data_IF_004772494233
#
_entry.id   IF_004772494233
#
_cell.length_a   1.000
_cell.length_b   1.000
_cell.length_c   1.000
_cell.angle_alpha   90.00
_cell.angle_beta   90.00
_cell.angle_gamma   90.00
#
_symmetry.space_group_name_H-M   'P 1'
#
loop_
_entity.id
_entity.type
_entity.pdbx_description
1 polymer ?
#
# COMPACT_ATOMS: atom_id res chain seq x y z
N UNK A 1 -39.92 35.74 26.47
CA UNK A 1 -38.26 36.16 26.44
C UNK A 1 -37.43 35.51 25.70
N UNK A 2 -37.07 36.22 24.34
CA UNK A 2 -36.16 35.44 23.61
C UNK A 2 -34.98 36.14 23.57
N UNK A 3 -34.12 35.28 23.95
CA UNK A 3 -32.17 35.09 23.68
C UNK A 3 -32.20 35.45 22.10
N UNK A 4 -30.96 36.14 22.30
CA UNK A 4 -30.53 36.89 21.29
C UNK A 4 -29.59 35.51 20.83
N UNK A 5 -29.67 35.13 20.05
CA UNK A 5 -28.89 34.14 19.04
C UNK A 5 -28.32 34.96 17.58
N UNK A 6 -26.98 35.37 18.22
CA UNK A 6 -27.24 36.00 16.51
C UNK A 6 -25.24 36.23 16.33
N UNK A 7 -24.69 36.32 17.77
CA UNK A 7 -23.56 37.13 17.48
C UNK A 7 -21.99 36.04 17.91
N UNK A 8 -22.16 34.91 17.92
CA UNK A 8 -20.96 33.46 18.05
C UNK A 8 -20.05 33.23 16.99
N UNK A 9 -20.97 33.44 16.03
CA UNK A 9 -20.64 32.02 15.02
C UNK A 9 -19.77 33.05 14.26
N UNK A 10 -19.89 34.06 14.07
CA UNK A 10 -18.66 34.54 12.82
C UNK A 10 -16.90 35.65 12.99
N UNK A 11 -17.16 35.76 14.71
CA UNK A 11 -16.33 35.65 15.76
C UNK A 11 -14.88 34.66 15.31
N UNK A 12 -15.62 33.64 15.64
CA UNK A 12 -14.37 32.42 16.27
C UNK A 12 -14.21 32.15 14.25
N UNK A 13 -14.37 31.72 13.35
CA UNK A 13 -13.71 31.74 12.49
C UNK A 13 -13.12 32.99 12.00
N UNK A 14 -12.96 34.13 11.62
CA UNK A 14 -12.43 35.10 11.58
C UNK A 14 -11.20 35.09 12.67
N UNK A 15 -11.16 35.31 13.89
CA UNK A 15 -10.02 35.44 14.50
C UNK A 15 -9.22 33.79 14.52
N UNK A 16 -9.46 32.95 13.94
CA UNK A 16 -8.99 31.78 13.97
C UNK A 16 -7.73 31.55 12.42
N UNK A 17 -8.94 32.22 10.82
CA UNK A 17 -8.10 32.42 10.55
C UNK A 17 -6.88 33.85 10.60
N UNK A 18 -7.20 34.74 11.19
CA UNK A 18 -5.96 35.68 11.36
C UNK A 18 -5.45 35.16 12.33
N UNK A 19 -5.30 34.06 13.44
CA UNK A 19 -3.97 33.22 13.93
C UNK A 19 -3.48 32.61 12.76
N UNK A 20 -4.15 31.79 12.16
CA UNK A 20 -3.15 30.88 11.30
C UNK A 20 -2.43 31.80 10.19
N UNK A 21 -2.83 33.02 9.79
CA UNK A 21 -2.09 33.92 8.76
C UNK A 21 -0.85 34.73 10.19
N UNK A 22 -1.24 34.97 10.94
CA UNK A 22 -0.36 34.86 11.92
C UNK A 22 1.54 34.44 11.77
N UNK A 23 0.70 33.05 12.43
CA UNK A 23 1.43 31.97 12.55
C UNK A 23 1.95 31.71 10.90
N UNK A 24 1.50 31.97 9.58
CA UNK A 24 2.42 31.50 8.48
C UNK A 24 3.18 32.89 8.40
N UNK A 25 2.94 34.17 8.72
CA UNK A 25 3.60 35.48 8.63
C UNK A 25 5.04 34.95 9.60
N UNK A 26 4.73 34.54 10.93
CA UNK A 26 6.02 34.56 12.15
C UNK A 26 6.82 33.37 11.16
N UNK A 27 6.63 31.85 10.69
CA UNK A 27 7.28 31.08 9.91
C UNK A 27 7.99 31.56 9.19
N UNK A 28 7.27 32.46 8.31
CA UNK A 28 8.21 33.00 7.05
C UNK A 28 9.68 34.44 7.44
N UNK A 29 8.66 34.78 8.62
CA UNK A 29 10.07 35.94 9.50
C UNK A 29 11.29 34.74 10.35
N UNK A 30 10.83 33.90 10.85
CA UNK A 30 12.23 32.91 10.96
C UNK A 30 12.82 32.57 9.86
N UNK A 31 12.11 31.64 9.04
CA UNK A 31 13.30 31.07 7.64
C UNK A 31 14.07 32.44 7.22
N UNK A 32 13.25 33.72 6.84
CA UNK A 32 14.20 35.00 6.42
C UNK A 32 14.98 35.30 7.53
N UNK A 33 14.63 35.45 8.67
CA UNK A 33 16.19 35.33 9.73
C UNK A 33 16.90 34.42 9.71
N UNK A 34 16.74 32.97 9.41
CA UNK A 34 18.01 32.13 9.78
C UNK A 34 18.51 32.21 8.20
N UNK A 35 18.20 32.43 7.34
CA UNK A 35 18.51 32.56 6.03
C UNK A 35 19.33 34.03 5.89
N UNK A 36 19.50 34.76 6.48
CA UNK A 36 20.37 36.07 6.90
C UNK A 36 21.35 36.36 7.71
N UNK A 37 21.70 34.73 8.93
CA UNK A 37 22.23 34.15 9.61
C UNK A 37 23.03 33.03 9.21
N UNK A 38 22.82 32.68 8.05
CA UNK A 38 23.91 32.03 7.00
C UNK A 38 22.99 30.34 8.19
N UNK A 39 22.52 30.50 8.83
CA UNK A 39 22.28 28.97 9.44
C UNK A 39 20.88 28.00 8.63
N UNK A 40 20.78 28.21 7.55
CA UNK A 40 19.94 27.65 6.51
C UNK A 40 20.04 25.87 6.68
N UNK A 41 21.56 25.62 6.59
CA UNK A 41 21.76 24.26 6.67
C UNK A 41 20.66 23.54 7.82
N UNK A 42 20.68 24.30 9.27
CA UNK A 42 20.13 23.60 9.85
C UNK A 42 18.53 23.08 9.96
N UNK A 43 18.47 24.34 9.33
CA UNK A 43 16.01 24.41 8.85
C UNK A 43 16.16 23.48 7.07
N UNK A 44 17.10 23.15 6.80
CA UNK A 44 17.12 21.84 5.63
C UNK A 44 17.17 20.65 6.76
N UNK A 45 15.76 20.03 6.99
CA UNK A 45 15.44 18.91 6.93
C UNK A 45 15.45 18.77 5.80
N UNK A 46 16.45 18.04 5.14
CA UNK A 46 16.19 17.27 3.70
C UNK A 46 15.63 16.02 3.92
N UNK A 47 14.08 16.45 4.60
CA UNK A 47 13.03 15.85 3.43
C UNK A 47 13.14 15.94 1.99
N UNK A 48 14.03 15.46 1.52
CA UNK A 48 14.08 15.28 0.25
C UNK A 48 12.83 14.55 -0.15
N UNK A 49 11.77 14.99 -0.22
CA UNK A 49 10.70 14.09 -1.52
C UNK A 49 10.96 13.87 -2.18
N UNK A 50 11.98 12.26 -3.05
CA UNK A 50 12.24 12.44 -4.16
C UNK A 50 11.44 12.97 -4.97
N UNK A 51 11.49 13.93 -5.54
CA UNK A 51 10.69 14.48 -6.68
C UNK A 51 10.70 12.79 -7.29
N UNK A 52 9.61 12.65 -7.98
CA UNK A 52 9.21 11.43 -9.16
C UNK A 52 10.25 11.81 -10.10
N UNK A 53 11.63 11.91 -10.01
CA UNK A 53 12.10 11.78 -11.41
C UNK A 53 11.73 9.99 -11.79
N UNK A 54 11.46 9.87 -12.86
CA UNK A 54 11.11 9.17 -13.48
C UNK A 54 11.92 8.25 -13.26
N UNK A 55 12.08 7.72 -12.23
CA UNK A 55 13.37 6.21 -12.35
C UNK A 55 13.03 5.70 -13.60
N UNK A 56 13.69 5.27 -14.71
CA UNK A 56 13.56 4.45 -15.79
C UNK A 56 12.96 3.40 -14.92
N UNK A 57 11.63 3.03 -14.93
CA UNK A 57 11.33 1.51 -14.11
C UNK A 57 12.45 0.84 -14.36
N UNK A 58 13.47 0.35 -13.26
CA UNK A 58 13.92 -0.37 -12.93
C UNK A 58 13.33 -1.80 -12.30
N UNK A 59 12.43 -2.45 -13.43
CA UNK A 59 11.18 -3.45 -12.81
C UNK A 59 12.28 -4.17 -11.37
N UNK A 60 11.74 -4.00 -10.78
CA UNK A 60 12.43 -4.49 -9.07
C UNK A 60 11.86 -5.76 -9.47
N UNK A 61 12.75 -6.87 -9.59
CA UNK A 61 12.40 -8.15 -9.85
C UNK A 61 11.84 -8.38 -8.85
N UNK A 62 10.63 -9.00 -9.61
CA UNK A 62 9.40 -9.39 -7.70
C UNK A 62 10.78 -10.08 -7.08
N UNK A 63 10.28 -9.87 -5.87
CA UNK A 63 10.46 -10.99 -4.34
C UNK A 63 10.29 -12.71 -4.72
N UNK A 64 11.01 -13.09 -4.17
CA UNK A 64 11.24 -14.92 -4.16
C UNK A 64 9.83 -15.22 -3.58
N UNK A 65 9.39 -14.32 -2.54
CA UNK A 65 8.28 -14.33 -2.12
C UNK A 65 6.79 -13.92 -2.86
N UNK A 66 6.82 -12.63 -3.68
CA UNK A 66 6.09 -12.10 -4.33
C UNK A 66 5.99 -13.83 -5.94
N UNK A 67 6.76 -13.96 -6.34
CA UNK A 67 6.53 -15.09 -6.92
C UNK A 67 5.32 -16.47 -6.59
N UNK A 68 5.73 -16.81 -5.62
CA UNK A 68 5.16 -18.24 -4.86
C UNK A 68 3.91 -17.48 -4.25
N UNK A 69 3.71 -16.49 -3.95
CA UNK A 69 2.05 -15.92 -3.76
C UNK A 69 1.39 -15.45 -4.93
N UNK A 70 2.11 -15.51 -5.89
CA UNK A 70 1.25 -15.79 -7.15
C UNK A 70 0.85 -16.79 -8.10
N UNK A 71 1.99 -17.85 -7.85
CA UNK A 71 1.54 -18.97 -7.96
C UNK A 71 0.55 -19.86 -7.15
N UNK A 72 0.15 -19.65 -5.72
CA UNK A 72 -0.61 -20.14 -4.96
C UNK A 72 -2.34 -19.27 -5.20
N UNK A 73 -1.97 -18.27 -6.16
CA UNK A 73 -3.47 -16.98 -6.50
C UNK A 73 -3.77 -17.54 -7.84
N UNK A 74 -4.47 -18.12 -8.67
CA UNK A 74 -4.12 -18.48 -9.81
C UNK A 74 -5.39 -16.72 -10.39
N UNK A 75 -4.83 -16.85 -11.64
CA UNK A 75 -5.68 -15.31 -12.02
C UNK A 75 -6.67 -16.21 -13.19
N UNK A 76 -7.91 -15.79 -12.80
CA UNK A 76 -8.99 -16.51 -13.66
C UNK A 76 -9.71 -15.42 -14.09
N UNK A 77 -10.48 -15.41 -15.51
CA UNK A 77 -11.09 -14.37 -16.40
C UNK A 77 -12.88 -13.81 -15.13
N UNK A 78 -12.78 -12.85 -14.52
CA UNK A 78 -14.22 -12.64 -14.26
C UNK A 78 -15.42 -13.47 -14.82
N UNK A 79 -15.18 -13.57 -16.24
CA UNK A 79 -16.38 -14.29 -16.98
C UNK A 79 -16.98 -15.67 -15.77
N UNK A 80 -15.20 -16.38 -15.65
CA UNK A 80 -15.22 -17.81 -15.53
C UNK A 80 -15.81 -18.04 -13.81
N UNK A 81 -16.30 -16.67 -12.95
CA UNK A 81 -16.55 -16.92 -12.17
C UNK A 81 -18.01 -17.27 -11.64
N UNK A 82 -18.21 -18.34 -11.14
CA UNK A 82 -19.01 -19.31 -10.91
C UNK A 82 -20.22 -18.45 -9.83
N UNK A 83 -21.48 -18.14 -10.52
CA UNK A 83 -22.27 -17.37 -9.85
C UNK A 83 -23.24 -17.79 -8.51
N UNK A 84 -22.68 -18.72 -8.14
CA UNK A 84 -23.14 -19.23 -6.73
C UNK A 84 -21.90 -19.10 -5.75
N UNK A 85 -20.79 -18.72 -5.69
CA UNK A 85 -19.71 -18.61 -5.30
C UNK A 85 -20.10 -16.76 -4.39
N UNK A 86 -19.44 -17.13 -3.15
CA UNK A 86 -20.08 -16.02 -2.17
C UNK A 86 -18.85 -15.13 -2.67
N UNK A 87 -17.67 -15.16 -3.57
CA UNK A 87 -17.57 -14.31 -4.40
C UNK A 87 -17.90 -13.26 -4.93
N UNK A 88 -19.44 -13.61 -5.32
CA UNK A 88 -19.86 -12.79 -6.44
C UNK A 88 -20.37 -11.53 -5.82
N UNK A 89 -21.09 -11.68 -4.41
CA UNK A 89 -21.43 -10.31 -3.90
C UNK A 89 -20.15 -9.68 -3.42
N UNK A 90 -19.01 -10.01 -3.51
CA UNK A 90 -18.06 -8.93 -3.27
C UNK A 90 -17.76 -8.54 -4.66
N UNK A 91 -17.83 -9.18 -5.30
CA UNK A 91 -17.88 -8.57 -6.92
C UNK A 91 -18.90 -7.82 -7.51
N UNK A 92 -19.91 -7.40 -7.33
CA UNK A 92 -20.91 -6.15 -6.86
C UNK A 92 -20.16 -4.80 -6.92
N UNK A 93 -19.21 -4.66 -5.94
CA UNK A 93 -18.76 -3.59 -5.40
C UNK A 93 -17.30 -3.07 -6.66
N UNK A 94 -17.33 -3.97 -7.99
CA UNK A 94 -15.81 -3.86 -8.10
C UNK A 94 -14.46 -3.60 -7.51
N UNK A 95 -13.17 -3.17 -7.94
CA UNK A 95 -11.97 -3.81 -7.26
C UNK A 95 -11.75 -2.38 -6.55
N UNK A 96 -11.44 -2.83 -5.06
CA UNK A 96 -11.48 -2.15 -4.25
C UNK A 96 -9.84 -1.26 -4.15
N UNK A 97 -8.93 -1.75 -4.94
CA UNK A 97 -7.75 -1.08 -5.38
C UNK A 97 -7.30 -0.05 -6.03
N UNK A 98 -8.35 0.07 -7.20
CA UNK A 98 -8.53 0.44 -8.46
C UNK A 98 -9.63 1.91 -8.17
N UNK A 99 -11.00 1.24 -7.62
CA UNK A 99 -12.08 1.28 -7.80
C UNK A 99 -13.27 1.37 -8.96
N UNK A 100 -12.32 0.58 -10.01
CA UNK A 100 -13.34 0.21 -11.13
C UNK A 100 -14.33 -1.32 -10.65
N UNK A 101 -15.17 -1.19 -11.84
CA UNK A 101 -16.16 -2.36 -11.67
C UNK A 101 -15.44 -3.61 -12.45
N UNK A 102 -15.99 -4.17 -12.31
CA UNK A 102 -15.41 -5.84 -13.16
C UNK A 102 -16.02 -5.65 -14.19
N UNK A 103 -15.22 -6.31 -15.54
CA UNK A 103 -15.88 -6.39 -16.72
C UNK A 103 -15.56 -8.17 -16.74
N UNK A 104 -16.36 -8.49 -17.94
CA UNK A 104 -16.29 -9.94 -18.05
C UNK A 104 -14.88 -10.64 -18.57
N UNK A 105 -14.20 -9.24 -19.38
CA UNK A 105 -13.10 -9.85 -19.57
C UNK A 105 -11.16 -9.98 -18.80
N UNK A 106 -12.14 -8.63 -17.61
CA UNK A 106 -10.63 -8.82 -17.12
C UNK A 106 -10.53 -9.46 -16.11
N UNK A 107 -8.94 -10.18 -16.23
CA UNK A 107 -8.01 -11.15 -15.01
C UNK A 107 -8.63 -10.70 -13.92
N UNK A 108 -8.43 -11.60 -13.07
CA UNK A 108 -8.89 -11.13 -11.28
C UNK A 108 -8.12 -12.38 -10.57
N UNK A 109 -8.02 -12.16 -9.59
CA UNK A 109 -7.78 -12.95 -8.29
C UNK A 109 -8.36 -13.28 -6.87
N UNK A 110 -9.02 -14.53 -6.76
CA UNK A 110 -9.82 -14.29 -5.80
C UNK A 110 -8.72 -15.14 -4.34
N UNK A 111 -9.21 -14.61 -3.50
CA UNK A 111 -7.74 -14.27 -2.59
C UNK A 111 -8.81 -15.98 -1.54
N UNK A 112 -7.55 -17.26 -0.98
CA UNK A 112 -8.46 -18.26 -0.92
C UNK A 112 -9.02 -17.68 0.55
N UNK A 113 -8.22 -17.48 1.71
CA UNK A 113 -8.54 -17.15 2.70
C UNK A 113 -9.37 -16.36 2.95
N UNK A 114 -10.38 -15.38 2.14
CA UNK A 114 -10.73 -14.17 2.43
C UNK A 114 -11.70 -14.42 0.94
N UNK A 115 -12.93 -13.65 0.73
CA UNK A 115 -13.60 -13.74 0.21
C UNK A 115 -13.60 -12.58 -1.38
N UNK A 116 -12.59 -11.86 -0.44
CA UNK A 116 -12.25 -10.69 -1.30
C UNK A 116 -11.32 -11.13 -2.85
N UNK A 117 -11.92 -9.80 -4.07
CA UNK A 117 -11.84 -10.20 -5.26
C UNK A 117 -10.87 -8.45 -5.87
N UNK A 118 -9.81 -8.96 -6.69
CA UNK A 118 -8.89 -7.69 -7.02
C UNK A 118 -8.79 -8.02 -8.62
N UNK A 119 -8.77 -6.79 -9.55
CA UNK A 119 -7.97 -7.47 -10.69
C UNK A 119 -6.40 -8.10 -10.04
N UNK A 120 -6.12 -8.09 -11.40
CA UNK A 120 -5.04 -9.38 -11.30
C UNK A 120 -3.56 -8.03 -11.10
N UNK A 121 -3.31 -7.30 -11.88
CA UNK A 121 -2.44 -6.18 -11.96
C UNK A 121 -2.78 -5.18 -11.09
N UNK A 122 -3.97 -5.33 -10.07
CA UNK A 122 -3.82 -4.32 -8.13
C UNK A 122 -3.12 -5.51 -7.38
N UNK A 123 -3.77 -6.22 -7.67
CA UNK A 123 -3.28 -7.64 -6.29
C UNK A 123 -1.41 -7.44 -6.53
N UNK A 124 -1.44 -7.62 -7.64
CA UNK A 124 0.14 -8.33 -7.94
C UNK A 124 0.99 -7.15 -7.66
N UNK A 125 0.67 -5.81 -8.27
CA UNK A 125 1.61 -4.37 -7.64
C UNK A 125 1.29 -4.45 -6.02
N UNK A 126 0.85 -5.03 -5.27
CA UNK A 126 0.52 -5.03 -4.01
C UNK A 126 1.33 -6.14 -3.21
N UNK A 127 1.72 -7.34 -4.09
CA UNK A 127 2.51 -8.35 -3.54
C UNK A 127 3.81 -8.00 -3.91
N UNK A 128 3.74 -7.28 -5.13
CA UNK A 128 5.33 -6.28 -5.84
C UNK A 128 6.17 -5.82 -4.22
N UNK A 129 5.01 -4.85 -3.51
CA UNK A 129 5.86 -4.29 -2.75
C UNK A 129 5.59 -4.77 -1.09
N UNK A 130 6.08 -6.04 -1.28
CA UNK A 130 6.11 -7.19 -0.41
C UNK A 130 5.09 -7.16 0.71
N UNK A 131 4.00 -7.14 0.49
CA UNK A 131 2.60 -7.12 0.83
C UNK A 131 2.06 -8.82 0.78
N UNK A 132 2.02 -9.19 1.93
CA UNK A 132 1.33 -10.61 2.02
C UNK A 132 -0.36 -10.90 2.93
N UNK A 133 -0.63 -9.67 2.57
CA UNK A 133 -2.14 -9.88 3.38
C UNK A 133 -3.32 -9.51 2.60
N UNK A 134 -4.02 -9.61 2.60
CA UNK A 134 -5.16 -9.03 1.76
C UNK A 134 -4.86 -7.27 1.74
N UNK A 135 -5.46 -6.31 0.66
CA UNK A 135 -5.52 -4.97 1.28
C UNK A 135 -6.80 -4.41 1.92
N UNK A 136 -7.76 -5.56 1.76
CA UNK A 136 -9.08 -5.15 2.61
C UNK A 136 -9.26 -5.18 3.97
N UNK A 137 -9.01 -7.07 4.17
CA UNK A 137 -9.10 -7.68 5.10
C UNK A 137 -8.18 -8.10 6.27
N UNK A 138 -6.89 -7.80 5.57
CA UNK A 138 -5.56 -7.70 6.11
C UNK A 138 -5.28 -9.16 6.91
N UNK A 139 -6.23 -10.33 5.94
CA UNK A 139 -6.10 -11.86 6.16
C UNK A 139 -4.53 -12.44 5.14
N UNK A 140 -3.95 -13.29 5.83
CA UNK A 140 -2.59 -13.72 4.86
C UNK A 140 -2.96 -13.97 3.42
N UNK A 141 -2.41 -14.10 2.69
CA UNK A 141 -2.86 -14.94 1.09
C UNK A 141 -2.37 -16.60 1.08
N UNK A 142 -1.71 -16.98 1.92
CA UNK A 142 -0.95 -18.32 2.47
C UNK A 142 -2.11 -18.78 3.49
N UNK A 143 -2.68 -19.95 3.11
CA UNK A 143 -3.85 -20.53 4.21
C UNK A 143 -3.17 -21.40 5.04
N UNK A 144 -3.07 -21.31 6.34
CA UNK A 144 -2.39 -21.77 7.10
C UNK A 144 -2.44 -23.28 7.21
N UNK A 145 -2.96 -23.85 6.62
CA UNK A 145 -2.46 -25.40 5.86
C UNK A 145 -1.03 -25.64 4.71
N UNK A 146 -1.01 -24.37 4.12
CA UNK A 146 0.17 -24.03 3.26
C UNK A 146 1.37 -23.50 3.38
N UNK A 147 1.12 -22.87 4.60
CA UNK A 147 2.34 -22.37 5.33
C UNK A 147 3.55 -22.93 5.61
N UNK A 148 4.06 -23.89 5.40
CA UNK A 148 5.08 -25.09 5.69
C UNK A 148 5.67 -25.22 4.54
N UNK A 149 4.96 -25.51 3.44
CA UNK A 149 5.32 -25.81 2.18
C UNK A 149 5.88 -24.55 1.33
N UNK A 150 4.75 -23.58 1.75
CA UNK A 150 5.06 -21.82 1.49
C UNK A 150 6.74 -21.82 1.50
N UNK A 151 6.91 -21.94 3.31
CA UNK A 151 8.25 -21.82 3.92
C UNK A 151 9.32 -22.70 3.35
N UNK A 152 9.01 -24.13 2.99
CA UNK A 152 9.93 -24.65 2.64
C UNK A 152 10.53 -24.50 1.05
N UNK A 153 9.38 -24.19 0.26
CA UNK A 153 9.70 -23.26 -1.00
C UNK A 153 10.95 -22.19 -1.15
N UNK A 154 10.28 -21.17 0.08
CA UNK A 154 10.66 -20.10 0.25
C UNK A 154 12.55 -20.69 0.67
N UNK A 155 12.56 -21.30 1.58
CA UNK A 155 14.10 -21.49 2.01
C UNK A 155 14.40 -22.68 0.89
N UNK A 156 14.10 -23.52 0.33
CA UNK A 156 15.00 -23.97 -1.19
C UNK A 156 15.55 -23.11 -2.14
N UNK A 157 14.63 -22.31 -2.39
CA UNK A 157 14.66 -21.45 -3.32
C UNK A 157 15.52 -19.69 -2.86
N UNK A 158 15.69 -19.92 -1.64
CA UNK A 158 17.06 -18.67 -1.40
C UNK A 158 18.60 -19.06 -1.13
N UNK A 159 18.54 -20.17 -1.87
CA UNK A 159 19.78 -21.23 -2.24
C UNK A 159 20.42 -21.05 -0.26
N UNK A 160 19.99 -20.20 0.40
CA UNK A 160 20.81 -20.89 1.87
C UNK A 160 20.94 -22.46 2.41
N UNK A 161 19.85 -23.47 1.80
CA UNK A 161 19.96 -24.97 1.78
C UNK A 161 21.34 -25.22 1.24
N UNK A 162 21.76 -24.91 0.09
CA UNK A 162 22.95 -25.15 -0.74
C UNK A 162 24.46 -25.06 0.25
N UNK A 163 24.23 -23.34 0.53
CA UNK A 163 25.61 -22.95 1.43
C UNK A 163 25.42 -23.73 3.33
N UNK A 164 24.56 -24.75 3.69
CA UNK A 164 24.26 -25.35 4.31
C UNK A 164 24.97 -26.71 4.20
N UNK A 165 24.70 -27.53 3.29
CA UNK A 165 25.17 -28.67 2.33
C UNK A 165 26.73 -28.29 2.23
N UNK A 166 27.27 -27.60 1.42
CA UNK A 166 28.78 -27.34 1.19
C UNK A 166 28.91 -27.11 2.30
N UNK A 167 28.92 -26.39 3.39
CA UNK A 167 29.75 -26.30 4.62
C UNK A 167 29.80 -27.63 5.76
N UNK A 168 28.59 -28.48 5.68
CA UNK A 168 28.83 -29.79 6.21
C UNK A 168 29.59 -31.16 5.51
N UNK A 169 30.00 -30.76 4.06
CA UNK A 169 30.51 -31.44 3.24
C UNK A 169 32.76 -31.64 3.61
N UNK A 170 32.62 -30.28 4.14
CA UNK A 170 34.13 -29.76 4.46
C UNK A 170 34.46 -30.33 5.71
N UNK A 171 33.81 -30.88 6.38
CA UNK A 171 34.62 -31.60 7.94
C UNK A 171 34.52 -33.08 7.57
#
# INVERSE_FOLDING_TARGET
MGFPVGYTQVFFPNLFLHILIFLGFLRNLVFILFHYLGLSDLLETDVVWPEPTRIPDTKKSPSLSAILIRELLPAIQFSDLDSTSAAVTAAESGCAVCLYEFSGEDEIRCLRNCKHIFHRGCVDRWIDHDQKTCPLCRTPFVPDEMIDDYNQRLWAASGVAEFYAEYSTSF
#
